data_IF_283320303170
#
_entry.id   IF_283320303170
#
_cell.length_a   1.000
_cell.length_b   1.000
_cell.length_c   1.000
_cell.angle_alpha   90.00
_cell.angle_beta   90.00
_cell.angle_gamma   90.00
#
_symmetry.space_group_name_H-M   'P 1'
#
loop_
_entity.id
_entity.type
_entity.pdbx_description
1 polymer ?
#
# COMPACT_ATOMS: atom_id res chain seq x y z
N UNK A 1 -26.56 8.06 4.49
CA UNK A 1 -25.70 6.72 4.58
C UNK A 1 -24.85 6.81 3.87
N UNK A 2 -22.98 6.37 3.45
CA UNK A 2 -22.39 6.64 2.47
C UNK A 2 -22.46 5.11 2.52
N UNK A 3 -21.54 5.31 0.41
CA UNK A 3 -21.33 4.23 0.47
C UNK A 3 -19.83 3.85 0.00
N UNK A 4 -18.97 2.92 0.51
CA UNK A 4 -17.37 2.46 0.44
C UNK A 4 -17.37 1.65 -0.13
N UNK A 5 -16.26 1.50 -1.20
CA UNK A 5 -15.40 0.21 -1.39
C UNK A 5 -13.95 0.32 -0.86
N UNK A 6 -14.01 -1.44 -0.71
CA UNK A 6 -12.28 -1.31 0.22
C UNK A 6 -11.62 -2.45 -0.92
N UNK A 7 -10.59 -2.47 -1.62
CA UNK A 7 -9.80 -3.21 -2.62
C UNK A 7 -8.82 -3.36 -1.87
N UNK A 8 -8.80 -4.88 -1.29
CA UNK A 8 -7.92 -5.59 -0.58
C UNK A 8 -8.02 -5.17 1.23
N UNK A 9 -9.39 -5.58 1.33
CA UNK A 9 -10.36 -5.50 2.31
C UNK A 9 -9.55 -6.29 3.59
N UNK A 10 -9.24 -7.70 2.86
CA UNK A 10 -8.74 -8.52 3.94
C UNK A 10 -7.06 -7.93 4.89
N UNK A 11 -6.54 -7.20 4.31
CA UNK A 11 -5.26 -6.59 4.49
C UNK A 11 -5.35 -6.00 5.61
N UNK A 12 -4.53 -5.18 6.11
CA UNK A 12 -3.93 -4.64 7.40
C UNK A 12 -4.63 -3.21 7.04
N UNK A 13 -4.37 -2.70 5.61
CA UNK A 13 -4.32 -1.26 5.28
C UNK A 13 -5.96 -1.13 5.29
N UNK A 14 -6.88 -2.20 4.77
CA UNK A 14 -8.17 -2.65 3.96
C UNK A 14 -8.74 -1.92 5.61
N UNK A 15 -8.61 -2.81 6.31
CA UNK A 15 -9.18 -3.00 7.63
C UNK A 15 -8.90 -1.62 8.27
N UNK A 16 -7.96 -0.95 8.89
CA UNK A 16 -7.78 0.37 8.74
C UNK A 16 -9.10 1.17 8.16
N UNK A 17 -8.96 1.30 6.89
CA UNK A 17 -10.00 1.73 6.54
C UNK A 17 -11.20 1.16 6.75
N UNK A 18 -11.62 0.02 6.76
CA UNK A 18 -13.22 -0.10 7.72
C UNK A 18 -13.11 0.11 8.30
N UNK A 19 -12.59 0.01 9.44
CA UNK A 19 -12.67 0.59 10.89
C UNK A 19 -12.84 1.83 10.90
N UNK A 20 -12.26 2.89 10.13
CA UNK A 20 -12.40 4.04 10.36
C UNK A 20 -13.55 4.61 9.89
N UNK A 21 -14.24 3.86 8.33
CA UNK A 21 -15.35 4.44 8.00
C UNK A 21 -16.60 4.33 9.11
N UNK A 22 -16.08 2.71 9.72
CA UNK A 22 -17.40 2.35 10.91
C UNK A 22 -17.40 3.62 11.86
N UNK A 23 -16.68 4.32 12.09
CA UNK A 23 -16.17 5.16 13.46
C UNK A 23 -16.57 6.35 13.14
N UNK A 24 -16.16 7.00 11.87
CA UNK A 24 -16.78 8.61 11.17
C UNK A 24 -18.40 8.42 10.89
N UNK A 25 -18.23 7.17 10.28
CA UNK A 25 -19.75 7.35 9.29
C UNK A 25 -21.08 6.50 9.84
N UNK A 26 -20.59 5.62 11.10
CA UNK A 26 -21.82 4.82 11.84
C UNK A 26 -21.51 3.07 10.93
N UNK A 27 -22.13 2.41 12.26
CA UNK A 27 -22.97 0.79 11.66
C UNK A 27 -23.45 0.99 10.22
N UNK A 28 -24.21 2.12 10.02
CA UNK A 28 -24.83 2.04 8.83
C UNK A 28 -24.42 2.52 7.13
N UNK A 29 -23.14 2.60 7.48
CA UNK A 29 -22.38 2.90 6.18
C UNK A 29 -22.40 1.28 4.89
N UNK A 30 -22.58 1.48 4.22
CA UNK A 30 -22.45 0.22 3.75
C UNK A 30 -20.90 0.37 2.73
N UNK A 31 -20.43 -1.10 3.20
CA UNK A 31 -18.97 -1.37 2.97
C UNK A 31 -19.09 -2.43 2.23
N UNK A 32 -18.57 -2.20 1.05
CA UNK A 32 -18.09 -3.31 0.14
C UNK A 32 -16.77 -3.97 0.06
N UNK A 33 -16.32 -5.15 0.69
CA UNK A 33 -14.80 -5.15 0.63
C UNK A 33 -14.32 -6.38 -0.54
N UNK A 34 -13.57 -5.92 -1.54
CA UNK A 34 -12.71 -7.28 -2.18
C UNK A 34 -11.58 -7.65 -1.48
N UNK A 35 -11.16 -8.99 -1.70
CA UNK A 35 -10.06 -9.40 -1.84
C UNK A 35 -10.20 -10.89 -2.77
N UNK A 36 -8.29 -10.34 -3.09
CA UNK A 36 -7.91 -11.62 -3.36
C UNK A 36 -6.60 -12.55 -2.82
N UNK A 37 -6.58 -13.74 -3.33
CA UNK A 37 -6.05 -14.66 -3.29
C UNK A 37 -5.77 -16.43 -3.26
N UNK A 38 -5.76 -17.18 -2.19
CA UNK A 38 -6.50 -18.89 -2.06
C UNK A 38 -7.43 -18.05 -2.00
N UNK A 39 -8.40 -18.74 -3.25
CA UNK A 39 -9.84 -19.38 -2.88
C UNK A 39 -10.64 -19.91 -1.75
N UNK A 40 -10.78 -19.03 -0.43
CA UNK A 40 -11.52 -19.40 0.75
C UNK A 40 -13.42 -19.05 1.10
N UNK A 41 -14.64 -19.56 0.26
CA UNK A 41 -15.71 -19.01 0.13
C UNK A 41 -16.27 -18.19 1.71
N UNK A 42 -15.66 -18.68 2.40
CA UNK A 42 -16.15 -18.63 3.81
C UNK A 42 -15.30 -17.47 4.80
N UNK A 43 -14.43 -16.63 4.30
CA UNK A 43 -14.18 -15.10 4.41
C UNK A 43 -15.04 -14.09 4.48
N UNK A 44 -15.36 -13.90 5.79
CA UNK A 44 -16.22 -13.02 5.84
C UNK A 44 -15.03 -11.79 6.47
N UNK A 45 -15.04 -10.63 5.64
CA UNK A 45 -14.32 -9.63 6.12
C UNK A 45 -14.73 -9.15 7.59
N UNK A 46 -14.41 -8.47 8.45
CA UNK A 46 -14.77 -8.44 10.00
C UNK A 46 -15.23 -6.65 9.28
N UNK A 47 -16.16 -6.07 9.68
CA UNK A 47 -16.66 -4.71 9.51
C UNK A 47 -17.36 -4.48 8.23
N UNK A 48 -17.21 -5.29 7.53
CA UNK A 48 -17.47 -5.04 6.10
C UNK A 48 -19.23 -5.44 5.87
N UNK A 49 -19.93 -4.75 5.23
CA UNK A 49 -21.27 -5.36 4.65
C UNK A 49 -21.28 -6.32 4.20
N UNK A 50 -20.64 -6.43 2.93
CA UNK A 50 -20.63 -7.20 1.96
C UNK A 50 -19.33 -7.28 1.80
N UNK A 51 -18.70 -8.97 1.29
CA UNK A 51 -17.48 -9.00 0.97
C UNK A 51 -17.56 -10.09 -0.63
N UNK A 52 -16.42 -9.55 -1.37
CA UNK A 52 -16.42 -10.08 -2.69
C UNK A 52 -14.97 -10.61 -2.86
N UNK A 53 -15.32 -11.80 -3.26
CA UNK A 53 -13.84 -13.06 -3.73
C UNK A 53 -13.53 -12.40 -5.44
N UNK A 54 -12.02 -12.07 -6.01
CA UNK A 54 -12.13 -12.02 -6.94
C UNK A 54 -11.44 -10.82 -7.67
N UNK A 55 -10.61 -11.58 -8.35
CA UNK A 55 -9.27 -10.49 -8.79
C UNK A 55 -10.19 -9.02 -9.29
N UNK A 56 -9.75 -7.97 -9.04
CA UNK A 56 -9.92 -6.81 -9.13
C UNK A 56 -9.86 -6.36 -10.60
N UNK A 57 -9.09 -6.69 -11.60
CA UNK A 57 -8.88 -6.47 -12.63
C UNK A 57 -9.57 -7.42 -13.65
N UNK A 58 -10.27 -8.62 -13.19
CA UNK A 58 -11.20 -8.99 -13.88
C UNK A 58 -12.49 -8.06 -14.02
N UNK A 59 -13.07 -8.32 -15.11
CA UNK A 59 -14.53 -7.38 -15.19
C UNK A 59 -15.69 -7.87 -14.39
N UNK A 60 -15.77 -9.18 -14.40
CA UNK A 60 -16.59 -10.51 -13.67
C UNK A 60 -16.68 -9.67 -12.28
N UNK A 61 -15.58 -9.69 -11.34
CA UNK A 61 -15.32 -8.57 -10.05
C UNK A 61 -16.08 -7.55 -9.78
N UNK A 62 -15.74 -6.79 -11.17
CA UNK A 62 -16.43 -5.28 -11.41
C UNK A 62 -17.67 -5.54 -11.48
N UNK A 63 -18.17 -6.53 -12.40
CA UNK A 63 -19.77 -6.73 -12.27
C UNK A 63 -20.39 -7.11 -11.30
N UNK A 64 -19.39 -7.79 -10.42
CA UNK A 64 -20.12 -7.93 -9.04
C UNK A 64 -20.32 -7.08 -7.91
N UNK A 65 -19.55 -6.37 -8.29
CA UNK A 65 -19.40 -4.51 -7.72
C UNK A 65 -20.84 -3.83 -8.01
N UNK A 66 -20.87 -3.94 -9.00
CA UNK A 66 -21.87 -3.13 -9.41
C UNK A 66 -22.99 -3.83 -9.26
N UNK A 67 -23.48 -4.88 -9.60
CA UNK A 67 -24.66 -5.29 -9.36
C UNK A 67 -25.30 -5.66 -7.50
N UNK A 68 -24.28 -5.26 -6.93
CA UNK A 68 -24.54 -5.02 -5.39
C UNK A 68 -24.76 -3.83 -4.91
N UNK A 69 -23.96 -3.09 -6.15
CA UNK A 69 -24.03 -1.64 -5.49
C UNK A 69 -25.00 -0.41 -6.73
N UNK A 70 -25.14 -0.03 -7.11
CA UNK A 70 -25.94 0.86 -8.18
C UNK A 70 -25.44 2.37 -8.21
N UNK A 71 -25.81 2.89 -6.32
CA UNK A 71 -24.80 4.24 -6.13
C UNK A 71 -23.82 4.83 -6.36
N UNK A 72 -23.56 6.23 -6.52
CA UNK A 72 -21.71 6.55 -6.50
C UNK A 72 -21.28 5.79 -4.87
N UNK A 73 -19.99 5.60 -5.38
CA UNK A 73 -19.29 5.31 -3.83
C UNK A 73 -18.92 7.00 -3.50
N UNK A 74 -18.68 6.89 -2.24
CA UNK A 74 -18.17 8.28 -1.87
C UNK A 74 -16.74 8.12 -1.64
N UNK A 75 -15.97 6.43 -0.90
CA UNK A 75 -15.10 6.60 -1.09
C UNK A 75 -14.24 4.97 -1.36
N UNK A 76 -13.82 5.03 -2.76
CA UNK A 76 -12.55 3.54 -3.08
C UNK A 76 -11.46 3.57 -2.22
N UNK A 77 -11.16 2.85 -1.58
CA UNK A 77 -9.58 2.33 -0.61
C UNK A 77 -9.32 1.28 -1.91
N UNK A 78 -7.89 1.68 -2.25
CA UNK A 78 -7.59 0.23 -2.71
C UNK A 78 -6.12 -0.10 -2.28
N UNK A 79 -6.10 -0.69 -1.84
CA UNK A 79 -5.11 -1.41 -0.63
C UNK A 79 -4.27 -2.99 -1.15
N UNK A 80 -4.76 -2.59 -2.76
CA UNK A 80 -3.51 -3.72 -3.21
C UNK A 80 -2.53 -3.36 -3.42
N UNK A 81 -1.22 -4.03 -3.25
CA UNK A 81 0.33 -3.94 -3.19
C UNK A 81 0.77 -5.15 -3.78
N UNK A 82 1.19 -5.44 -5.27
CA UNK A 82 1.38 -6.50 -5.38
C UNK A 82 2.74 -6.26 -6.72
N UNK A 83 3.88 -7.34 -6.90
CA UNK A 83 5.19 -6.74 -7.88
C UNK A 83 6.39 -7.14 -6.80
N UNK A 84 7.35 -6.84 -7.56
CA UNK A 84 8.85 -7.64 -7.56
C UNK A 84 9.62 -6.89 -6.50
N UNK A 85 9.86 -7.31 -5.63
CA UNK A 85 10.67 -6.80 -4.03
C UNK A 85 11.79 -7.71 -3.45
N UNK A 86 12.51 -7.20 -2.61
CA UNK A 86 13.71 -7.82 -2.54
C UNK A 86 14.98 -7.83 -3.08
N UNK A 87 15.12 -6.80 -4.00
CA UNK A 87 15.99 -5.90 -4.95
C UNK A 87 16.00 -5.19 -5.16
N UNK A 88 17.26 -3.86 -5.28
CA UNK A 88 17.26 -2.61 -5.71
C UNK A 88 16.12 -2.08 -6.57
N UNK A 89 15.69 -0.73 -6.36
CA UNK A 89 14.72 -0.29 -7.58
C UNK A 89 15.72 0.13 -8.37
N UNK A 90 16.52 0.53 -8.71
CA UNK A 90 17.60 0.80 -9.65
C UNK A 90 17.80 -0.59 -10.65
N UNK A 91 17.70 -2.11 -9.68
CA UNK A 91 17.83 -2.92 -10.81
C UNK A 91 16.30 -3.32 -11.30
N UNK A 92 15.57 -2.79 -11.24
CA UNK A 92 14.36 -3.29 -11.94
C UNK A 92 14.28 -2.99 -13.75
N UNK A 93 13.92 -3.96 -13.93
CA UNK A 93 13.81 -3.84 -15.80
C UNK A 93 12.50 -3.43 -16.21
N UNK A 94 12.11 -3.25 -17.76
CA UNK A 94 10.86 -2.44 -18.01
C UNK A 94 9.65 -3.59 -17.36
N UNK A 95 10.33 -4.89 -17.81
CA UNK A 95 8.98 -5.95 -18.18
C UNK A 95 8.56 -6.31 -16.43
N UNK A 96 9.55 -6.25 -15.70
CA UNK A 96 9.33 -6.08 -13.89
C UNK A 96 8.35 -5.10 -13.35
N UNK A 97 8.21 -3.55 -13.77
CA UNK A 97 7.93 -2.82 -13.90
C UNK A 97 6.28 -2.87 -14.69
N UNK A 98 6.31 -2.93 -15.68
CA UNK A 98 4.65 -2.91 -16.09
C UNK A 98 4.19 -4.35 -15.66
N UNK A 99 4.39 -5.51 -15.21
CA UNK A 99 3.79 -6.44 -14.46
C UNK A 99 3.58 -6.06 -12.79
N UNK A 100 4.53 -4.94 -12.20
CA UNK A 100 3.99 -4.87 -11.22
C UNK A 100 3.12 -3.66 -11.22
N UNK A 101 3.07 -2.42 -12.28
CA UNK A 101 2.13 -1.57 -12.25
C UNK A 101 0.58 -2.23 -12.94
N UNK A 102 0.76 -3.41 -13.79
CA UNK A 102 -0.76 -4.38 -13.60
C UNK A 102 -1.45 -4.80 -12.42
N UNK A 103 -1.17 -4.78 -11.89
CA UNK A 103 -1.20 -5.69 -10.59
C UNK A 103 -1.37 -4.55 -9.55
N UNK A 104 -0.48 -3.57 -9.43
CA UNK A 104 -0.47 -2.12 -8.37
C UNK A 104 -1.13 -1.37 -8.75
N UNK A 105 -1.06 -0.52 -9.76
CA UNK A 105 -1.47 0.74 -10.19
C UNK A 105 -2.88 0.94 -11.41
N UNK A 106 -2.34 0.14 -12.56
CA UNK A 106 -3.58 -0.05 -13.68
C UNK A 106 -5.17 -0.14 -13.70
N UNK A 107 -4.94 -1.78 -12.44
CA UNK A 107 -6.88 -1.05 -11.89
C UNK A 107 -7.60 -0.15 -11.16
N UNK A 108 -6.54 0.58 -10.63
CA UNK A 108 -6.76 1.88 -10.43
C UNK A 108 -7.62 2.87 -10.87
N UNK A 109 -6.94 2.93 -12.30
CA UNK A 109 -7.35 3.67 -13.77
C UNK A 109 -8.62 3.11 -14.28
N UNK A 110 -8.59 1.76 -13.97
CA UNK A 110 -9.94 1.21 -14.81
C UNK A 110 -11.23 1.26 -14.12
N UNK A 111 -10.78 0.97 -12.55
CA UNK A 111 -12.11 1.24 -11.53
C UNK A 111 -12.23 2.51 -11.70
N UNK A 112 -11.79 3.72 -11.91
CA UNK A 112 -11.91 5.05 -11.49
C UNK A 112 -13.43 5.63 -12.90
N UNK A 113 -12.83 5.16 -14.47
CA UNK A 113 -13.29 5.30 -15.44
C UNK A 113 -14.95 4.20 -15.51
N UNK A 114 -14.76 2.85 -14.80
CA UNK A 114 -15.76 1.73 -14.70
C UNK A 114 -16.89 2.31 -13.75
N UNK A 115 -16.55 2.78 -12.36
CA UNK A 115 -17.31 2.85 -11.38
C UNK A 115 -17.26 4.62 -10.94
N UNK A 116 -18.51 4.79 -10.52
CA UNK A 116 -19.06 6.27 -10.18
C UNK A 116 -18.36 6.28 -8.29
N UNK A 117 -17.18 7.14 -8.52
CA UNK A 117 -16.44 7.03 -7.46
C UNK A 117 -16.15 8.32 -7.23
N UNK A 118 -16.09 9.27 -5.95
CA UNK A 118 -16.24 10.43 -5.47
C UNK A 118 -14.65 10.87 -5.11
N UNK A 119 -14.29 9.87 -4.02
CA UNK A 119 -12.59 10.46 -3.82
C UNK A 119 -12.28 8.62 -3.88
N UNK A 120 -11.32 8.73 -4.29
CA UNK A 120 -9.99 7.32 -4.64
C UNK A 120 -8.61 7.42 -3.26
N UNK A 121 -8.85 7.08 -2.59
CA UNK A 121 -7.72 6.60 -1.42
C UNK A 121 -6.87 5.69 -1.92
N UNK A 122 -5.08 5.98 -2.79
CA UNK A 122 -4.59 4.76 -2.43
C UNK A 122 -3.36 5.01 -1.21
N UNK A 123 -2.36 3.66 -1.51
CA UNK A 123 -1.22 3.88 -0.61
C UNK A 123 0.21 3.75 -1.63
N UNK A 124 0.86 4.48 -0.60
CA UNK A 124 2.39 4.74 -0.91
C UNK A 124 2.84 4.84 0.17
N UNK A 125 4.11 4.30 0.22
CA UNK A 125 5.19 4.15 1.29
C UNK A 125 6.16 5.50 1.72
N UNK A 126 7.50 5.22 2.53
CA UNK A 126 8.36 6.10 2.10
C UNK A 126 9.60 5.42 1.49
N UNK A 127 9.13 4.98 0.21
CA UNK A 127 10.02 3.61 -0.54
C UNK A 127 11.50 4.75 -1.40
N UNK A 128 11.56 6.02 -0.54
CA UNK A 128 12.72 6.62 -0.98
C UNK A 128 14.01 6.46 -0.50
N UNK A 129 13.53 5.71 0.89
CA UNK A 129 14.37 5.77 1.61
C UNK A 129 15.62 4.26 1.63
N UNK A 130 16.76 5.03 2.18
CA UNK A 130 17.95 3.81 1.64
C UNK A 130 17.61 2.71 1.75
N UNK A 131 17.03 2.10 2.38
CA UNK A 131 16.86 0.72 2.61
C UNK A 131 15.59 0.45 2.13
N UNK A 132 14.54 1.02 1.54
CA UNK A 132 13.32 0.71 0.89
C UNK A 132 14.07 0.69 -0.79
N UNK A 133 14.83 2.24 -1.32
CA UNK A 133 15.41 1.95 -2.31
C UNK A 133 16.17 0.27 -2.79
N UNK A 134 16.83 -0.24 -1.83
CA UNK A 134 17.68 -1.32 -1.72
C UNK A 134 16.86 -2.46 -1.78
N UNK A 135 15.27 -2.34 -1.69
CA UNK A 135 14.73 -3.28 -1.56
C UNK A 135 13.28 -3.87 -2.70
N UNK A 136 12.70 -2.16 -2.87
CA UNK A 136 11.32 -2.54 -3.32
C UNK A 136 11.23 -2.75 -4.71
N UNK A 137 12.32 -3.10 -5.65
CA UNK A 137 12.46 -3.17 -6.72
C UNK A 137 11.82 -2.37 -7.69
N UNK A 138 10.87 -3.39 -8.84
CA UNK A 138 9.97 -2.51 -9.56
C UNK A 138 8.69 -2.04 -8.70
N UNK A 139 8.18 -2.35 -7.17
CA UNK A 139 7.25 -2.22 -6.45
C UNK A 139 7.76 -0.38 -6.51
N UNK A 140 8.45 -0.07 -6.45
CA UNK A 140 9.18 1.46 -5.99
C UNK A 140 8.43 2.18 -7.29
N UNK A 141 8.19 1.59 -8.54
CA UNK A 141 7.71 2.46 -9.61
C UNK A 141 6.88 1.94 -9.58
N UNK A 142 5.87 1.17 -9.19
CA UNK A 142 3.79 1.54 -9.09
C UNK A 142 3.78 2.52 -7.75
N UNK A 143 4.47 2.50 -6.90
CA UNK A 143 4.46 3.22 -5.75
C UNK A 143 5.01 4.98 -6.02
N UNK A 144 5.76 4.95 -7.13
CA UNK A 144 5.73 7.05 -8.01
C UNK A 144 4.77 7.29 -8.78
N UNK A 145 4.23 6.04 -9.67
CA UNK A 145 3.15 6.14 -10.33
C UNK A 145 1.60 6.73 -9.60
N UNK A 146 1.64 6.14 -8.57
CA UNK A 146 0.58 6.42 -7.70
C UNK A 146 0.85 8.17 -7.05
N UNK A 147 1.93 8.11 -6.69
CA UNK A 147 2.23 9.13 -6.04
C UNK A 147 1.76 10.52 -7.19
N UNK A 148 2.75 10.60 -8.09
CA UNK A 148 2.79 11.16 -9.64
C UNK A 148 0.51 11.23 -9.79
N UNK A 149 0.10 9.86 -9.98
CA UNK A 149 -1.21 10.55 -10.40
C UNK A 149 -2.06 10.54 -9.53
N UNK A 150 -1.50 10.65 -8.01
CA UNK A 150 -2.37 11.46 -7.31
C UNK A 150 -2.67 13.05 -7.15
N UNK A 151 -1.32 14.01 -8.24
CA UNK A 151 -1.57 14.91 -8.77
C UNK A 151 -2.38 15.47 -9.87
N UNK A 152 -3.20 14.12 -10.57
CA UNK A 152 -3.67 14.89 -12.02
C UNK A 152 -4.75 14.90 -11.74
N UNK A 153 -5.49 15.67 -11.98
CA UNK A 153 -6.88 15.79 -12.15
C UNK A 153 -7.66 14.29 -12.81
N UNK A 154 -8.59 14.01 -12.18
CA UNK A 154 -9.56 12.79 -12.59
C UNK A 154 -10.73 13.16 -12.29
N UNK A 155 -12.19 12.18 -12.77
CA UNK A 155 -13.01 12.28 -12.86
C UNK A 155 -13.69 12.10 -11.13
N UNK A 156 -13.08 11.11 -10.19
CA UNK A 156 -12.59 11.29 -8.88
C UNK A 156 -11.99 12.57 -8.13
N UNK A 157 -11.80 12.96 -7.02
CA UNK A 157 -10.30 13.48 -5.87
C UNK A 157 -9.55 12.19 -5.93
N UNK A 158 -7.96 12.92 -5.94
CA UNK A 158 -7.63 11.78 -5.69
C UNK A 158 -6.41 11.94 -4.29
N UNK A 159 -6.30 11.17 -3.45
CA UNK A 159 -5.45 11.36 -2.15
C UNK A 159 -5.17 9.91 -2.52
N UNK A 160 -3.57 10.05 -1.32
CA UNK A 160 -2.73 8.94 -0.77
C UNK A 160 -2.20 8.92 0.43
N UNK A 161 -2.80 7.63 1.35
CA UNK A 161 -2.04 7.56 2.23
C UNK A 161 -0.39 7.08 1.93
N UNK A 162 0.48 7.66 2.92
CA UNK A 162 2.32 7.20 3.04
C UNK A 162 2.01 6.78 4.29
N UNK A 163 2.28 5.02 4.50
CA UNK A 163 2.82 4.33 6.07
C UNK A 163 4.73 4.43 5.47
N UNK A 164 5.08 4.14 7.07
CA UNK A 164 6.11 3.87 7.36
C UNK A 164 5.90 2.03 7.48
N UNK A 165 7.33 1.55 8.08
CA UNK A 165 7.08 0.21 7.78
C UNK A 165 6.16 -0.40 9.04
N UNK A 166 5.56 -1.33 8.44
CA UNK A 166 4.66 -2.19 9.14
C UNK A 166 4.09 -3.78 9.16
N UNK A 167 4.21 -4.49 9.69
CA UNK A 167 3.97 -5.78 9.65
C UNK A 167 2.60 -6.09 8.73
N UNK A 168 2.88 -6.78 7.30
CA UNK A 168 2.23 -7.32 6.77
C UNK A 168 2.50 -8.28 5.48
N UNK A 169 1.51 -8.97 4.61
CA UNK A 169 1.86 -9.99 3.97
C UNK A 169 3.21 -9.90 3.26
N UNK A 170 3.48 -7.62 2.56
CA UNK A 170 4.11 -7.86 1.55
C UNK A 170 5.67 -7.58 2.56
N UNK A 171 5.51 -7.19 3.59
CA UNK A 171 6.80 -7.30 4.28
C UNK A 171 7.26 -8.22 5.11
N UNK A 172 6.18 -9.61 4.84
CA UNK A 172 6.73 -11.01 5.04
C UNK A 172 7.33 -11.31 4.03
N UNK A 173 6.75 -11.20 3.03
CA UNK A 173 7.64 -11.28 1.71
C UNK A 173 8.44 -11.21 0.91
N UNK A 174 8.72 -9.72 1.82
CA UNK A 174 10.06 -9.13 1.59
C UNK A 174 11.32 -9.75 2.57
N UNK A 175 11.07 -9.94 3.72
CA UNK A 175 11.43 -10.83 4.78
C UNK A 175 12.17 -12.19 4.13
N UNK A 176 11.20 -12.47 3.38
CA UNK A 176 11.21 -13.96 2.88
C UNK A 176 12.45 -14.25 2.07
N UNK A 177 12.23 -13.24 0.96
CA UNK A 177 13.08 -13.08 -0.33
C UNK A 177 14.53 -12.68 0.47
N UNK A 178 14.70 -11.29 1.09
CA UNK A 178 15.91 -11.46 2.20
C UNK A 178 16.54 -12.75 2.68
N UNK A 179 15.81 -13.60 3.06
CA UNK A 179 16.48 -14.56 4.03
C UNK A 179 16.77 -15.40 2.73
N UNK A 180 16.57 -15.41 1.83
CA UNK A 180 17.08 -16.49 -0.07
C UNK A 180 18.43 -16.26 -0.18
N UNK A 181 18.53 -14.18 0.17
CA UNK A 181 19.46 -13.77 -0.76
C UNK A 181 20.42 -13.74 0.25
N UNK A 182 20.31 -13.78 1.40
CA UNK A 182 21.35 -14.40 2.58
C UNK A 182 22.21 -15.76 2.54
N UNK A 183 21.34 -16.24 1.75
CA UNK A 183 22.33 -17.59 1.75
C UNK A 183 23.36 -17.64 1.02
N UNK A 184 23.63 -16.12 -0.24
CA UNK A 184 24.29 -16.22 -0.83
C UNK A 184 25.16 -15.03 -0.69
N UNK A 185 25.61 -14.07 -0.23
CA UNK A 185 25.68 -12.79 0.70
C UNK A 185 27.01 -12.61 -0.37
N UNK A 186 27.86 -13.30 -0.97
CA UNK A 186 28.80 -12.70 -2.23
C UNK A 186 28.09 -12.38 -3.35
N UNK A 187 26.66 -13.05 -3.38
CA UNK A 187 26.11 -12.27 -4.94
C UNK A 187 25.23 -11.29 -4.77
N UNK A 188 25.41 -10.99 -3.45
CA UNK A 188 24.25 -9.75 -2.91
C UNK A 188 25.12 -8.75 -3.83
N UNK A 189 24.61 -7.82 -4.40
CA UNK A 189 25.54 -6.40 -5.42
C UNK A 189 25.52 -5.26 -4.75
N UNK A 190 24.19 -5.12 -3.90
CA UNK A 190 23.74 -3.99 -3.02
C UNK A 190 24.81 -4.04 -1.80
N UNK A 191 25.20 -3.00 -2.19
CA UNK A 191 26.51 -2.74 -0.44
C UNK A 191 25.73 -2.55 0.71
N UNK A 192 24.67 -1.79 0.71
CA UNK A 192 23.88 -1.54 1.88
C UNK A 192 23.50 -2.90 2.70
N UNK A 193 22.26 -3.49 1.80
CA UNK A 193 22.25 -5.37 1.80
C UNK A 193 23.37 -6.19 2.07
N UNK A 194 24.50 -6.13 1.59
CA UNK A 194 25.37 -6.86 1.62
C UNK A 194 26.51 -6.84 3.19
N UNK A 195 26.22 -5.61 3.38
CA UNK A 195 26.84 -5.43 4.84
C UNK A 195 25.85 -5.83 6.10
N UNK A 196 24.67 -5.97 5.79
CA UNK A 196 23.84 -6.94 6.64
C UNK A 196 24.27 -8.16 6.92
N UNK A 197 24.10 -9.17 5.83
CA UNK A 197 24.45 -10.38 5.79
C UNK A 197 25.83 -10.84 5.18
N UNK A 198 26.66 -10.15 5.20
CA UNK A 198 28.58 -10.72 4.92
C UNK A 198 28.61 -11.17 7.12
N UNK A 199 29.17 -12.09 6.62
CA UNK A 199 29.53 -12.87 8.19
C UNK A 199 28.61 -12.89 9.35
N UNK A 200 27.01 -12.88 8.35
CA UNK A 200 26.18 -12.86 9.40
C UNK A 200 24.98 -13.91 9.16
N UNK A 201 24.20 -14.36 10.55
CA UNK A 201 23.23 -15.31 10.29
C UNK A 201 21.98 -14.73 9.18
N UNK A 202 21.28 -15.61 8.58
CA UNK A 202 20.20 -14.73 8.04
C UNK A 202 19.06 -13.91 9.04
N UNK A 203 18.78 -14.86 10.05
CA UNK A 203 17.94 -14.18 10.91
C UNK A 203 18.20 -12.58 12.03
N UNK A 204 19.75 -12.96 11.98
CA UNK A 204 20.53 -11.42 12.44
C UNK A 204 20.46 -10.56 11.47
N UNK A 205 20.49 -10.66 10.28
CA UNK A 205 21.11 -9.28 9.18
C UNK A 205 19.37 -8.69 8.89
N UNK A 206 18.95 -9.69 8.84
CA UNK A 206 16.86 -9.04 8.77
C UNK A 206 16.56 -8.47 10.11
N UNK A 207 17.05 -8.43 11.19
CA UNK A 207 16.69 -8.18 12.13
C UNK A 207 17.56 -6.87 12.15
N UNK A 208 18.44 -6.60 12.27
CA UNK A 208 19.89 -5.41 11.85
C UNK A 208 19.24 -4.77 10.05
N UNK A 209 18.67 -5.58 9.59
CA UNK A 209 18.25 -4.42 7.94
C UNK A 209 16.89 -3.74 8.73
N UNK A 210 15.80 -4.75 9.39
CA UNK A 210 14.54 -3.85 9.82
C UNK A 210 14.99 -2.84 11.45
N UNK A 211 15.93 -2.76 11.92
CA UNK A 211 15.96 -1.94 12.60
C UNK A 211 16.79 -0.62 11.72
N UNK A 212 17.53 -1.08 10.74
CA UNK A 212 17.85 0.30 10.09
C UNK A 212 16.91 1.04 9.44
N UNK A 213 15.68 0.30 8.64
CA UNK A 213 14.87 1.27 8.41
C UNK A 213 14.23 1.82 9.54
N UNK A 214 13.96 1.13 11.04
CA UNK A 214 13.36 2.11 11.79
C UNK A 214 14.19 3.28 11.98
N UNK A 215 15.28 3.04 12.46
CA UNK A 215 16.25 4.18 12.27
C UNK A 215 16.39 5.35 11.59
N UNK A 216 16.38 4.57 10.40
CA UNK A 216 15.94 5.72 9.05
C UNK A 216 14.73 6.37 8.56
N UNK A 217 13.57 6.00 9.27
CA UNK A 217 12.46 6.56 9.62
C UNK A 217 12.48 7.81 10.62
N UNK A 218 12.55 7.33 11.70
CA UNK A 218 13.06 7.94 13.15
C UNK A 218 14.22 9.29 12.50
N UNK A 219 15.15 9.23 12.30
CA UNK A 219 15.96 10.06 11.41
C UNK A 219 14.99 11.00 10.22
N UNK A 220 14.42 10.91 9.05
CA UNK A 220 13.81 11.18 8.51
C UNK A 220 12.64 12.03 8.94
N UNK A 221 11.47 11.06 9.45
CA UNK A 221 10.07 11.57 9.79
C UNK A 221 10.17 11.90 11.11
N UNK A 222 10.74 11.61 12.39
CA UNK A 222 10.87 11.76 13.38
C UNK A 222 10.34 10.86 14.48
N UNK A 223 9.59 9.76 13.82
CA UNK A 223 8.94 8.78 14.24
C UNK A 223 9.26 7.10 13.55
N UNK A 224 8.92 5.91 14.36
CA UNK A 224 8.77 4.70 13.38
C UNK A 224 8.60 3.40 14.03
N UNK A 225 8.22 2.41 13.65
CA UNK A 225 7.54 0.87 13.70
C UNK A 225 5.91 1.78 13.60
N UNK A 226 4.99 2.10 12.59
CA UNK A 226 4.08 2.00 12.47
C UNK A 226 2.92 0.88 12.83
N UNK A 227 2.34 0.76 13.33
CA UNK A 227 1.24 -0.24 13.42
C UNK A 227 -0.03 0.03 13.24
N UNK A 228 -1.11 -0.70 13.52
CA UNK A 228 -2.65 -0.93 12.83
C UNK A 228 -3.28 0.43 13.38
N UNK A 229 -2.95 0.79 14.50
CA UNK A 229 -3.75 1.99 15.28
C UNK A 229 -3.33 3.38 14.91
N UNK A 230 -2.20 3.25 13.83
CA UNK A 230 -1.25 4.50 13.48
C UNK A 230 -2.17 4.87 11.91
N UNK A 231 -2.25 3.64 11.48
CA UNK A 231 -2.81 3.47 9.97
C UNK A 231 -4.45 3.97 10.25
N UNK A 232 -4.90 3.41 11.17
CA UNK A 232 -6.40 3.52 11.56
C UNK A 232 -6.51 5.06 11.57
N UNK A 233 -5.77 5.74 12.51
CA UNK A 233 -5.71 7.30 12.76
C UNK A 233 -5.37 8.32 11.47
N UNK A 234 -4.30 7.48 10.68
CA UNK A 234 -4.29 8.18 9.16
C UNK A 234 -5.51 8.32 8.35
N UNK A 235 -6.64 7.58 8.81
CA UNK A 235 -7.49 7.68 7.69
C UNK A 235 -8.86 8.18 8.68
N UNK A 236 -8.40 8.38 9.60
CA UNK A 236 -9.22 9.53 10.32
C UNK A 236 -9.19 10.75 10.07
N UNK A 237 -7.94 11.17 10.44
CA UNK A 237 -7.34 12.34 9.40
C UNK A 237 -7.46 12.41 8.16
N UNK A 238 -7.77 11.75 7.56
CA UNK A 238 -7.88 11.91 5.82
C UNK A 238 -9.80 12.78 6.16
N UNK A 239 -10.21 11.95 6.64
CA UNK A 239 -11.93 12.24 6.90
C UNK A 239 -12.21 13.25 7.35
N UNK A 240 -11.12 13.98 7.98
CA UNK A 240 -11.23 15.34 9.10
C UNK A 240 -10.43 16.69 8.21
N UNK A 241 -9.74 16.35 7.69
CA UNK A 241 -9.44 17.24 6.60
C UNK A 241 -9.57 17.05 5.13
N UNK A 242 -9.68 18.87 4.44
CA UNK A 242 -10.84 19.37 3.36
C UNK A 242 -10.04 18.49 2.39
N UNK A 243 -10.12 17.99 1.56
CA UNK A 243 -9.25 17.79 0.33
C UNK A 243 -8.00 17.44 0.52
N UNK A 244 -7.30 16.29 1.40
CA UNK A 244 -6.05 16.22 1.31
C UNK A 244 -5.31 15.57 0.49
N UNK A 245 -4.06 16.14 -0.15
CA UNK A 245 -3.13 15.47 -1.29
C UNK A 245 -2.68 14.31 -0.92
N UNK A 246 -1.56 13.94 0.47
CA UNK A 246 -1.12 12.79 0.97
C UNK A 246 -1.26 13.35 2.03
N UNK A 247 -2.07 12.01 2.92
CA UNK A 247 -1.85 11.71 4.60
C UNK A 247 -0.48 11.19 4.58
N UNK A 248 0.63 11.47 5.58
CA UNK A 248 1.46 10.74 6.05
C UNK A 248 1.38 10.23 7.62
N UNK A 249 1.85 8.84 7.78
CA UNK A 249 2.36 8.31 9.06
C UNK A 249 3.29 7.38 8.62
N UNK A 250 3.96 8.05 9.98
CA UNK A 250 5.17 7.09 10.31
C UNK A 250 5.08 6.94 12.12
N UNK A 251 5.06 5.83 12.59
CA UNK A 251 4.89 5.55 13.24
C UNK A 251 3.58 6.35 13.96
N UNK A 252 3.52 7.24 15.19
CA UNK A 252 2.67 7.57 15.74
C UNK A 252 2.33 9.33 14.92
N UNK A 253 3.49 9.51 14.56
CA UNK A 253 3.46 10.78 13.64
C UNK A 253 2.43 10.80 12.49
N UNK A 254 1.40 11.62 12.59
CA UNK A 254 0.65 12.01 11.12
C UNK A 254 0.84 13.22 10.77
N UNK A 255 1.10 13.74 9.10
CA UNK A 255 0.69 14.99 9.11
C UNK A 255 0.82 14.99 7.00
N UNK A 256 0.06 16.10 6.74
CA UNK A 256 -0.28 16.04 5.76
C UNK A 256 1.22 17.23 4.60
N UNK A 257 1.10 16.34 3.45
CA UNK A 257 2.34 16.89 2.73
C UNK A 257 1.20 17.53 1.11
N UNK A 258 2.08 18.25 0.11
CA UNK A 258 1.66 18.21 -1.11
C UNK A 258 2.48 17.95 -2.12
N UNK A 259 3.70 17.40 -2.19
CA UNK A 259 4.93 17.60 -2.72
C UNK A 259 4.57 15.91 -3.06
N UNK A 260 4.79 14.97 -4.44
CA UNK A 260 5.26 13.85 -4.22
C UNK A 260 6.47 13.27 -3.95
N UNK A 261 6.46 12.09 -3.72
CA UNK A 261 7.74 10.94 -4.01
C UNK A 261 8.11 10.87 -5.34
N UNK A 262 9.78 11.18 -6.09
CA UNK A 262 9.58 11.00 -7.26
C UNK A 262 11.23 9.91 -6.85
N UNK A 263 11.16 8.88 -8.06
CA UNK A 263 12.46 8.15 -7.88
C UNK A 263 13.85 9.31 -8.09
N UNK A 264 13.87 10.03 -9.41
CA UNK A 264 14.79 10.29 -10.05
C UNK A 264 15.69 11.27 -9.11
N UNK A 265 15.04 12.15 -7.87
CA UNK A 265 15.23 12.73 -7.35
C UNK A 265 16.34 11.90 -5.83
N UNK A 266 16.70 10.58 -6.21
CA UNK A 266 17.15 9.65 -5.58
C UNK A 266 18.27 9.03 -6.39
N UNK A 267 18.44 8.93 -7.61
CA UNK A 267 19.46 8.11 -8.39
C UNK A 267 20.17 9.08 -9.36
#
# INVERSE_FOLDING_TARGET
MGNFLVIGGSGVMGQAAIKAVRKKFGNDANIIANWYGKADTNISIDGATKTIFGDISDPNCVNQILAENQDPFDYMFYATALGEVGVPISQAHKESIDQSNRLSFDPILMLEETLNIKIIVTYSTFYVIRHQLATYGAMGFSKEAIEKWTLEPGKSHHTCIRAGLFESQSSRGIKLLLRKSAKNPDKIKDPLLKSYFLGKSSKEGIKEFEEGIFAEEKEAYGDCRTNSEDLYQSHLTLFETKNPLFVNVCGKKIWLSKEPQLLNDYF
#
